data_IF_342470377307
#
_entry.id   IF_342470377307
#
_cell.length_a   1.000
_cell.length_b   1.000
_cell.length_c   1.000
_cell.angle_alpha   90.00
_cell.angle_beta   90.00
_cell.angle_gamma   90.00
#
_symmetry.space_group_name_H-M   'P 1'
#
loop_
_entity.id
_entity.type
_entity.pdbx_description
1 polymer ?
#
# COMPACT_ATOMS: atom_id res chain seq x y z
N UNK A 1 12.72 -34.51 54.99
CA UNK A 1 11.74 -33.53 54.58
C UNK A 1 12.12 -32.67 53.00
N UNK A 2 11.78 -33.26 51.89
CA UNK A 2 11.67 -32.61 50.49
C UNK A 2 10.65 -30.97 50.79
N UNK A 3 10.95 -29.92 50.68
CA UNK A 3 10.36 -28.84 50.06
C UNK A 3 11.10 -27.75 49.86
N UNK A 4 11.66 -27.51 48.49
CA UNK A 4 12.61 -26.98 47.75
C UNK A 4 11.79 -26.30 46.45
N UNK A 5 11.67 -25.03 46.07
CA UNK A 5 11.09 -24.38 45.24
C UNK A 5 10.15 -25.31 43.80
N UNK A 6 9.22 -24.71 44.72
CA UNK A 6 7.92 -24.88 43.30
C UNK A 6 7.38 -23.55 42.79
N UNK A 7 8.70 -23.37 41.91
CA UNK A 7 8.48 -22.06 41.12
C UNK A 7 9.80 -21.85 39.99
N UNK A 8 9.18 -21.69 38.75
CA UNK A 8 10.15 -21.47 37.57
C UNK A 8 10.60 -22.66 37.13
N UNK A 9 10.03 -23.46 36.20
CA UNK A 9 10.55 -24.40 34.91
C UNK A 9 9.12 -24.29 34.20
N UNK A 10 8.68 -23.44 33.65
CA UNK A 10 7.73 -23.78 32.22
C UNK A 10 7.39 -22.26 31.39
N UNK A 11 8.38 -21.44 31.70
CA UNK A 11 8.79 -20.42 30.67
C UNK A 11 9.15 -21.05 29.43
N UNK A 12 9.64 -22.17 28.94
CA UNK A 12 10.66 -22.37 28.21
C UNK A 12 10.01 -23.53 26.77
N UNK A 13 8.92 -23.45 26.47
CA UNK A 13 8.30 -24.34 25.58
C UNK A 13 7.23 -24.12 25.04
N UNK A 14 6.65 -22.67 24.55
CA UNK A 14 6.31 -21.78 23.30
C UNK A 14 7.21 -21.87 22.61
N UNK A 15 6.96 -22.30 21.43
CA UNK A 15 8.20 -22.33 20.29
C UNK A 15 7.70 -21.05 19.87
N UNK A 16 8.87 -20.05 19.77
CA UNK A 16 9.06 -18.97 19.20
C UNK A 16 9.30 -18.81 17.78
N UNK A 17 8.21 -19.47 16.62
CA UNK A 17 7.91 -19.43 15.32
C UNK A 17 7.65 -18.24 14.93
N UNK A 18 8.27 -17.28 15.29
CA UNK A 18 8.23 -16.11 14.70
C UNK A 18 8.84 -16.45 13.40
N UNK A 19 7.84 -16.80 12.71
CA UNK A 19 8.51 -17.04 10.89
C UNK A 19 8.67 -15.31 10.49
N UNK A 20 9.64 -15.34 10.56
CA UNK A 20 10.50 -13.76 10.37
C UNK A 20 9.69 -13.51 8.52
N UNK A 21 8.67 -12.64 8.45
CA UNK A 21 7.70 -13.01 7.64
C UNK A 21 6.43 -13.01 7.33
N UNK A 22 5.72 -13.49 8.28
CA UNK A 22 4.06 -13.72 8.51
C UNK A 22 3.62 -12.07 8.25
N UNK A 23 3.64 -11.14 8.31
CA UNK A 23 3.57 -10.09 8.40
C UNK A 23 3.83 -9.44 6.65
N UNK A 24 3.18 -9.84 5.92
CA UNK A 24 3.17 -9.50 4.16
C UNK A 24 4.30 -9.00 3.93
N UNK A 25 5.41 -9.49 4.25
CA UNK A 25 7.21 -8.13 3.84
C UNK A 25 7.46 -9.48 3.21
N UNK A 26 7.40 -9.52 1.49
CA UNK A 26 8.23 -9.62 0.74
C UNK A 26 7.56 -10.92 -0.15
N UNK A 27 5.99 -9.88 -0.35
CA UNK A 27 4.97 -10.40 -1.24
C UNK A 27 5.58 -10.52 -2.81
N UNK A 28 5.10 -10.87 -3.53
CA UNK A 28 5.93 -11.11 -5.08
C UNK A 28 6.40 -10.23 -5.96
N UNK A 29 5.09 -9.40 -5.71
CA UNK A 29 5.09 -7.70 -6.46
C UNK A 29 5.22 -6.48 -5.40
N UNK A 30 5.79 -7.23 -4.38
CA UNK A 30 5.62 -5.39 -3.17
C UNK A 30 6.77 -4.47 -3.89
N UNK A 31 6.40 -3.25 -4.19
CA UNK A 31 6.83 -2.68 -4.69
C UNK A 31 8.28 -1.79 -4.22
N UNK A 32 9.32 -2.21 -5.10
CA UNK A 32 10.63 -1.78 -4.54
C UNK A 32 10.93 -0.81 -4.63
N UNK A 33 11.74 0.09 -3.77
CA UNK A 33 12.04 1.82 -3.47
C UNK A 33 11.37 2.36 -3.14
N UNK A 34 11.00 3.57 -3.57
CA UNK A 34 10.77 4.69 -2.96
C UNK A 34 9.26 4.92 -3.65
N UNK A 35 9.07 4.60 -5.36
CA UNK A 35 7.73 5.13 -5.84
C UNK A 35 7.19 3.58 -6.77
N UNK A 36 5.75 4.08 -7.04
CA UNK A 36 4.92 2.66 -7.69
C UNK A 36 4.73 3.72 -9.01
N UNK A 37 4.96 2.95 -10.00
CA UNK A 37 4.48 3.23 -11.27
C UNK A 37 3.17 2.84 -11.93
N UNK A 38 2.14 3.50 -12.32
CA UNK A 38 1.13 2.84 -13.15
C UNK A 38 1.10 3.11 -14.39
N UNK A 39 0.92 2.32 -15.00
CA UNK A 39 0.69 2.56 -16.28
C UNK A 39 -0.77 2.55 -16.88
N UNK A 40 -0.78 3.26 -17.93
CA UNK A 40 -2.49 3.73 -18.10
C UNK A 40 -2.14 3.57 -19.37
N UNK A 41 -2.98 2.63 -20.07
CA UNK A 41 -3.17 2.36 -21.28
C UNK A 41 -4.73 2.88 -21.91
N UNK A 42 -4.34 4.18 -22.43
CA UNK A 42 -5.44 5.09 -23.19
C UNK A 42 -5.38 5.46 -24.63
N UNK A 43 -6.26 5.61 -25.40
CA UNK A 43 -6.52 6.17 -26.70
C UNK A 43 -6.14 7.59 -27.07
N UNK A 44 -4.25 7.57 -27.44
CA UNK A 44 -3.89 8.68 -27.36
C UNK A 44 -4.35 10.03 -28.93
N UNK A 45 -4.66 8.68 -29.61
CA UNK A 45 -4.86 9.26 -30.85
C UNK A 45 -6.04 8.39 -32.15
N UNK A 46 -6.34 8.86 -33.12
CA UNK A 46 -7.64 8.25 -33.68
C UNK A 46 -8.85 8.62 -32.95
N UNK A 47 -10.08 8.28 -33.65
CA UNK A 47 -11.65 8.30 -33.64
C UNK A 47 -11.65 8.90 -31.82
N UNK A 48 -11.31 8.22 -30.81
CA UNK A 48 -11.70 7.82 -29.61
C UNK A 48 -10.66 8.62 -28.48
N UNK A 49 -9.75 9.53 -29.24
CA UNK A 49 -8.25 10.43 -28.88
C UNK A 49 -9.02 12.10 -27.65
N UNK A 50 -10.33 12.12 -27.80
CA UNK A 50 -10.61 12.71 -26.75
C UNK A 50 -11.59 12.49 -25.45
N UNK A 51 -11.89 11.17 -26.03
CA UNK A 51 -12.45 10.56 -24.52
C UNK A 51 -11.25 9.72 -23.79
N UNK A 52 -9.82 9.99 -24.66
CA UNK A 52 -8.56 9.16 -23.87
C UNK A 52 -7.97 10.26 -23.39
N UNK A 53 -8.10 11.69 -23.81
CA UNK A 53 -7.72 12.22 -23.15
C UNK A 53 -8.04 13.04 -22.02
N UNK A 54 -9.70 12.97 -21.77
CA UNK A 54 -10.40 12.89 -20.08
C UNK A 54 -10.29 12.14 -19.59
N UNK A 55 -9.92 11.01 -20.01
CA UNK A 55 -9.71 9.87 -19.15
C UNK A 55 -8.35 9.93 -18.99
N UNK A 56 -7.33 10.41 -19.43
CA UNK A 56 -5.61 10.30 -18.79
C UNK A 56 -6.09 11.24 -17.89
N UNK A 57 -6.41 12.94 -18.32
CA UNK A 57 -6.72 13.99 -16.98
C UNK A 57 -7.33 13.38 -15.92
N UNK A 58 -8.12 12.23 -15.99
CA UNK A 58 -8.94 12.13 -15.00
C UNK A 58 -7.77 11.26 -13.99
N UNK A 59 -7.52 10.60 -14.92
CA UNK A 59 -6.11 9.57 -14.17
C UNK A 59 -4.89 10.30 -13.19
N UNK A 60 -4.69 11.37 -13.96
CA UNK A 60 -3.39 12.08 -13.58
C UNK A 60 -3.91 12.67 -12.18
N UNK A 61 -5.04 13.29 -12.37
CA UNK A 61 -6.05 13.63 -11.24
C UNK A 61 -6.18 12.69 -9.56
N UNK A 62 -6.23 11.55 -10.23
CA UNK A 62 -6.47 10.55 -9.30
C UNK A 62 -4.88 10.24 -8.86
N UNK A 63 -4.06 10.13 -9.47
CA UNK A 63 -2.70 10.19 -8.99
C UNK A 63 -2.35 10.82 -8.09
N UNK A 64 -2.20 12.45 -7.98
CA UNK A 64 -2.21 13.53 -7.18
C UNK A 64 -3.55 13.00 -5.90
N UNK A 65 -4.31 12.91 -6.03
CA UNK A 65 -5.13 12.67 -4.63
C UNK A 65 -4.68 11.57 -3.88
N UNK A 66 -4.07 10.34 -4.69
CA UNK A 66 -3.43 8.98 -3.91
C UNK A 66 -1.97 9.29 -3.34
N UNK A 67 -1.48 10.75 -3.39
CA UNK A 67 -0.33 11.04 -3.23
C UNK A 67 -0.69 12.11 -2.11
N UNK A 68 -1.86 12.34 -1.69
CA UNK A 68 -2.41 13.34 -1.06
C UNK A 68 -2.24 14.87 -1.41
N UNK A 69 -1.94 15.00 -2.60
CA UNK A 69 -1.67 16.15 -3.13
C UNK A 69 -3.57 16.77 -3.67
N UNK A 70 -3.68 17.75 -3.56
CA UNK A 70 -5.25 18.26 -3.98
C UNK A 70 -6.12 18.45 -3.44
N UNK A 71 -7.26 18.16 -3.08
CA UNK A 71 -8.35 18.23 -2.31
C UNK A 71 -8.77 17.05 -1.47
N UNK A 72 -7.41 15.89 -1.84
CA UNK A 72 -7.56 14.53 -0.72
C UNK A 72 -8.44 13.44 -1.91
N UNK A 73 -9.50 13.74 -2.63
CA UNK A 73 -10.34 13.00 -3.58
C UNK A 73 -11.44 12.48 -2.82
N UNK A 74 -11.47 11.27 -2.86
CA UNK A 74 -12.23 10.46 -1.98
C UNK A 74 -11.84 10.24 -0.59
N UNK A 75 -10.70 10.16 0.20
CA UNK A 75 -10.15 9.66 0.73
C UNK A 75 -10.83 10.43 2.38
N UNK A 76 -11.50 11.66 2.00
CA UNK A 76 -12.26 12.07 3.34
C UNK A 76 -13.61 11.75 3.43
N UNK A 77 -14.50 10.28 2.14
CA UNK A 77 -15.30 10.44 2.57
C UNK A 77 -15.66 8.78 2.62
N UNK A 78 -14.40 8.06 2.74
CA UNK A 78 -13.99 7.34 3.55
C UNK A 78 -14.13 7.05 5.22
N UNK A 79 -15.32 6.10 5.62
CA UNK A 79 -14.76 6.09 7.23
C UNK A 79 -14.07 5.03 7.87
N UNK A 80 -13.35 4.56 6.88
CA UNK A 80 -11.78 4.13 7.21
C UNK A 80 -10.80 4.67 6.69
N UNK A 81 -9.82 5.04 8.09
CA UNK A 81 -9.02 6.13 8.06
C UNK A 81 -7.62 5.29 8.02
N UNK A 82 -7.80 4.31 7.19
CA UNK A 82 -6.60 3.37 6.85
C UNK A 82 -5.80 3.96 5.60
N UNK A 83 -6.52 4.72 4.60
CA UNK A 83 -5.54 5.63 3.45
C UNK A 83 -5.06 7.19 4.43
N UNK A 84 -3.87 7.45 4.19
CA UNK A 84 -3.76 8.73 4.30
C UNK A 84 -3.29 9.78 3.39
N UNK A 85 -3.09 9.31 2.48
CA UNK A 85 -2.90 10.09 1.07
C UNK A 85 -0.98 10.05 0.74
N UNK A 86 -0.52 9.08 1.18
CA UNK A 86 0.78 9.16 1.30
C UNK A 86 0.96 8.01 0.17
N UNK A 87 0.69 7.67 -0.86
CA UNK A 87 1.23 7.50 -1.98
C UNK A 87 -0.09 5.47 -1.02
N UNK A 88 1.35 4.36 -2.12
CA UNK A 88 0.83 3.26 -1.88
C UNK A 88 1.88 2.63 -1.10
N UNK A 89 1.33 2.35 -0.21
CA UNK A 89 2.39 1.64 1.04
C UNK A 89 3.49 2.48 0.94
N UNK A 90 3.23 3.93 1.21
CA UNK A 90 4.18 4.76 2.16
C UNK A 90 4.80 5.06 0.72
N UNK A 91 4.65 4.27 -0.89
CA UNK A 91 5.61 4.99 -1.95
C UNK A 91 4.75 5.83 -2.59
N UNK A 92 5.49 6.85 -3.07
CA UNK A 92 4.84 8.15 -4.04
C UNK A 92 3.97 7.37 -5.53
N UNK A 93 3.01 7.55 -5.74
CA UNK A 93 2.72 7.37 -7.23
C UNK A 93 3.25 7.78 -8.35
N UNK A 94 3.84 7.43 -9.22
CA UNK A 94 3.91 7.56 -10.83
C UNK A 94 3.24 7.29 -11.87
N UNK A 95 3.15 7.97 -13.12
CA UNK A 95 2.62 7.22 -13.80
C UNK A 95 3.37 7.08 -15.01
N UNK A 96 3.14 6.59 -16.16
CA UNK A 96 3.37 6.21 -17.79
C UNK A 96 1.99 6.50 -18.67
N UNK A 97 2.21 7.04 -19.72
CA UNK A 97 1.27 6.93 -20.58
C UNK A 97 1.66 6.06 -22.04
#
# INVERSE_FOLDING_TARGET
MRTGLTGAAAFGATPYFFTRGAYAAGYRNEPTGGTVTFGFNVPQTGAYADEGADELRAYQLAVKHINGEGDGGMLPTFSSKALTGAGINGKKVEFVT
#
